data_IF_755105246087
#
_entry.id   IF_755105246087
#
_cell.length_a   1.000
_cell.length_b   1.000
_cell.length_c   1.000
_cell.angle_alpha   90.00
_cell.angle_beta   90.00
_cell.angle_gamma   90.00
#
_symmetry.space_group_name_H-M   'P 1'
#
loop_
_entity.id
_entity.type
_entity.pdbx_description
1 polymer ?
#
# COMPACT_ATOMS: atom_id res chain seq x y z
N UNK A 1 -56.87 25.79 45.70
CA UNK A 1 -56.12 27.12 44.98
C UNK A 1 -54.93 27.51 45.90
N UNK A 2 -53.62 27.57 45.29
CA UNK A 2 -52.59 28.22 46.04
C UNK A 2 -51.41 28.21 44.57
N UNK A 3 -50.91 29.14 44.08
CA UNK A 3 -50.11 28.88 42.60
C UNK A 3 -48.88 29.58 43.52
N UNK A 4 -47.38 29.45 43.08
CA UNK A 4 -46.47 30.15 43.63
C UNK A 4 -45.54 29.60 42.27
N UNK A 5 -45.15 30.63 41.42
CA UNK A 5 -43.99 30.48 40.29
C UNK A 5 -42.92 30.93 40.93
N UNK A 6 -41.50 30.35 40.49
CA UNK A 6 -40.40 30.52 40.38
C UNK A 6 -39.86 29.56 39.94
N UNK A 7 -39.50 29.75 38.02
CA UNK A 7 -37.93 30.39 37.63
C UNK A 7 -37.15 29.50 38.20
N UNK A 8 -36.01 28.70 36.69
CA UNK A 8 -35.28 28.59 35.90
C UNK A 8 -34.16 27.90 36.67
N UNK A 9 -33.71 26.71 36.03
CA UNK A 9 -32.15 27.08 35.48
C UNK A 9 -32.33 25.94 34.56
N UNK A 10 -31.64 26.27 33.34
CA UNK A 10 -30.96 25.50 31.86
C UNK A 10 -30.11 24.58 32.24
N UNK A 11 -29.78 22.65 32.41
CA UNK A 11 -28.53 22.57 31.92
C UNK A 11 -28.45 21.40 30.72
N UNK A 12 -28.16 21.87 29.66
CA UNK A 12 -28.11 20.95 28.31
C UNK A 12 -26.85 20.11 28.96
N UNK A 13 -27.10 18.32 29.45
CA UNK A 13 -26.10 18.17 29.08
C UNK A 13 -25.62 17.33 27.59
N UNK A 14 -25.16 18.15 26.55
CA UNK A 14 -24.91 17.58 25.14
C UNK A 14 -24.08 16.14 25.63
N UNK A 15 -25.04 15.18 25.01
CA UNK A 15 -24.15 14.12 24.89
C UNK A 15 -22.98 14.23 24.00
N UNK A 16 -21.91 14.01 23.89
CA UNK A 16 -20.78 14.01 22.93
C UNK A 16 -20.19 12.44 23.22
N UNK A 17 -20.80 11.69 22.25
CA UNK A 17 -20.49 10.38 21.74
C UNK A 17 -19.63 10.93 20.65
N UNK A 18 -18.39 11.06 21.10
CA UNK A 18 -17.11 10.95 20.36
C UNK A 18 -17.28 10.20 19.11
N UNK A 19 -17.38 9.67 18.33
CA UNK A 19 -17.56 8.97 17.00
C UNK A 19 -16.36 8.75 16.97
N UNK A 20 -14.92 8.00 17.48
CA UNK A 20 -13.76 7.84 16.40
C UNK A 20 -14.31 7.14 15.01
N UNK A 21 -14.39 7.98 14.35
CA UNK A 21 -14.77 7.49 12.78
C UNK A 21 -13.40 6.89 12.74
N UNK A 22 -13.10 5.37 12.59
CA UNK A 22 -12.46 4.60 12.37
C UNK A 22 -11.96 4.51 10.82
N UNK A 23 -11.09 4.99 10.27
CA UNK A 23 -11.73 4.69 8.51
C UNK A 23 -11.68 3.63 8.30
N UNK A 24 -13.01 2.98 7.67
CA UNK A 24 -13.17 1.78 7.25
C UNK A 24 -12.49 1.67 6.37
N UNK A 25 -11.32 0.72 6.43
CA UNK A 25 -10.35 0.14 5.20
C UNK A 25 -11.21 -0.51 4.45
N UNK A 26 -11.42 -0.10 3.37
CA UNK A 26 -12.11 -0.73 2.36
C UNK A 26 -10.66 -1.79 1.33
N UNK A 27 -10.64 -2.78 2.26
CA UNK A 27 -10.23 -3.78 1.47
C UNK A 27 -10.53 -4.61 0.57
N UNK A 28 -10.23 -4.45 -0.52
CA UNK A 28 -10.69 -4.81 -2.15
C UNK A 28 -10.01 -6.05 -2.16
N UNK A 29 -11.27 -7.19 -2.18
CA UNK A 29 -10.18 -8.93 -2.94
C UNK A 29 -10.59 -8.83 -4.15
N UNK A 30 -9.48 -9.50 -4.30
CA UNK A 30 -9.49 -9.96 -5.76
C UNK A 30 -10.51 -10.65 -6.73
N UNK A 31 -10.86 -10.03 -7.38
CA UNK A 31 -11.79 -10.89 -8.11
C UNK A 31 -11.37 -10.00 -9.94
N UNK A 32 -10.47 -10.99 -10.33
CA UNK A 32 -10.47 -10.16 -11.76
C UNK A 32 -10.44 -11.14 -13.19
N UNK A 33 -11.39 -10.58 -14.07
CA UNK A 33 -11.69 -11.48 -15.08
C UNK A 33 -10.08 -12.11 -15.37
N UNK A 34 -10.02 -13.22 -16.10
CA UNK A 34 -8.67 -13.97 -16.86
C UNK A 34 -8.64 -13.30 -17.84
N UNK A 35 -7.85 -12.20 -18.04
CA UNK A 35 -7.01 -12.06 -19.48
C UNK A 35 -5.91 -13.13 -19.55
N UNK A 36 -5.77 -13.74 -20.36
CA UNK A 36 -4.74 -15.17 -20.64
C UNK A 36 -3.25 -13.91 -20.87
N UNK A 37 -2.72 -13.44 -19.66
CA UNK A 37 -1.44 -13.18 -20.39
C UNK A 37 -0.59 -14.44 -20.01
N UNK A 38 0.21 -14.93 -20.81
CA UNK A 38 0.83 -16.31 -20.68
C UNK A 38 1.78 -16.00 -19.69
N UNK A 39 1.60 -16.22 -18.35
CA UNK A 39 2.40 -16.54 -17.66
C UNK A 39 3.22 -17.85 -17.99
N UNK A 40 4.74 -18.20 -18.33
CA UNK A 40 5.34 -18.77 -18.38
C UNK A 40 5.45 -19.86 -17.06
N UNK A 41 5.77 -21.20 -17.36
CA UNK A 41 6.34 -21.63 -16.15
C UNK A 41 7.52 -21.82 -16.18
N UNK A 42 8.31 -20.90 -16.05
CA UNK A 42 9.64 -20.07 -15.23
C UNK A 42 9.55 -20.13 -14.10
N UNK A 43 10.70 -20.82 -13.52
CA UNK A 43 10.78 -19.75 -12.19
C UNK A 43 10.67 -18.12 -11.79
N UNK A 44 10.24 -17.46 -10.59
CA UNK A 44 10.21 -16.12 -10.41
C UNK A 44 11.45 -15.67 -10.68
N UNK A 45 12.55 -15.05 -12.01
CA UNK A 45 13.37 -14.09 -11.75
C UNK A 45 12.64 -13.02 -11.56
N UNK A 46 13.27 -12.02 -10.43
CA UNK A 46 13.18 -10.91 -10.25
C UNK A 46 13.59 -10.00 -11.47
N UNK A 47 12.56 -9.04 -12.13
CA UNK A 47 13.12 -8.04 -13.22
C UNK A 47 14.35 -7.62 -12.64
N UNK A 48 15.38 -6.98 -13.64
CA UNK A 48 16.22 -6.20 -13.51
C UNK A 48 16.11 -5.21 -14.65
N UNK A 49 15.38 -5.29 -15.64
CA UNK A 49 15.48 -4.83 -16.95
C UNK A 49 13.91 -4.55 -17.36
N UNK A 50 13.61 -3.33 -17.81
CA UNK A 50 11.97 -3.44 -18.38
C UNK A 50 12.71 -2.45 -20.20
N UNK A 51 11.44 -2.80 -20.65
CA UNK A 51 11.96 -1.82 -22.08
C UNK A 51 10.70 -0.23 -21.25
N UNK A 52 10.52 0.41 -22.57
CA UNK A 52 10.13 2.21 -21.53
C UNK A 52 8.46 1.52 -21.74
N UNK A 53 8.33 0.52 -22.48
CA UNK A 53 6.52 0.53 -22.34
C UNK A 53 6.05 -0.12 -21.41
N UNK A 54 6.94 -1.46 -21.38
CA UNK A 54 6.50 -2.21 -20.03
C UNK A 54 6.69 -1.17 -18.69
N UNK A 55 7.38 -0.39 -18.84
CA UNK A 55 7.82 0.54 -16.96
C UNK A 55 6.16 1.43 -17.43
N UNK A 56 5.61 1.93 -18.32
CA UNK A 56 4.70 2.65 -18.83
C UNK A 56 3.10 1.92 -18.35
N UNK A 57 3.49 0.76 -18.79
CA UNK A 57 2.64 -0.55 -18.60
C UNK A 57 2.02 -0.79 -17.04
N UNK A 58 3.54 -0.86 -16.42
CA UNK A 58 3.24 -1.04 -14.89
C UNK A 58 3.22 -0.17 -14.26
N UNK A 59 3.56 0.93 -14.84
CA UNK A 59 3.09 2.57 -14.06
C UNK A 59 1.66 2.82 -14.31
N UNK A 60 1.11 2.43 -15.21
CA UNK A 60 -0.35 2.10 -14.90
C UNK A 60 -1.20 1.58 -14.57
N UNK A 61 -0.68 0.11 -14.18
CA UNK A 61 -1.56 -0.65 -13.62
C UNK A 61 -1.35 -0.49 -11.80
N UNK A 62 -0.26 0.12 -11.70
CA UNK A 62 -0.17 0.77 -10.57
C UNK A 62 -0.46 1.96 -9.75
N UNK A 63 -0.36 2.87 -10.83
CA UNK A 63 -1.51 4.11 -10.67
C UNK A 63 -3.35 3.48 -10.44
N UNK A 64 -3.62 2.95 -11.21
CA UNK A 64 -5.17 2.41 -11.41
C UNK A 64 -5.49 1.80 -9.47
N UNK A 65 -4.32 1.42 -9.19
CA UNK A 65 -4.36 1.05 -7.86
C UNK A 65 -4.10 2.50 -6.16
N UNK A 66 -3.35 3.01 -7.21
CA UNK A 66 -3.16 4.62 -6.33
C UNK A 66 -3.10 5.74 -6.96
N UNK A 67 -4.06 6.31 -7.10
CA UNK A 67 -4.91 7.63 -7.76
C UNK A 67 -4.63 8.81 -7.63
N UNK A 68 -4.06 8.84 -6.29
CA UNK A 68 -3.51 9.93 -6.13
C UNK A 68 -2.05 10.27 -6.10
N UNK A 69 -1.23 9.18 -6.47
CA UNK A 69 -0.25 8.96 -6.83
C UNK A 69 0.20 9.35 -8.31
N UNK A 70 1.78 10.10 -8.83
CA UNK A 70 1.51 11.06 -10.23
C UNK A 70 2.47 9.34 -10.62
N UNK A 71 2.08 9.26 -11.77
CA UNK A 71 2.18 8.61 -12.77
C UNK A 71 3.80 8.55 -12.98
N UNK A 72 4.59 9.72 -13.26
CA UNK A 72 5.51 10.17 -13.19
C UNK A 72 6.60 9.68 -11.82
N UNK A 73 5.89 9.83 -11.33
CA UNK A 73 6.58 9.31 -9.96
C UNK A 73 6.90 7.59 -9.62
N UNK A 74 5.71 6.96 -9.98
CA UNK A 74 5.84 5.75 -10.49
C UNK A 74 6.67 5.40 -11.06
N UNK A 75 6.99 5.70 -12.06
CA UNK A 75 8.07 5.81 -13.36
C UNK A 75 9.84 5.54 -12.79
N UNK A 76 9.62 6.92 -11.41
CA UNK A 76 10.82 7.15 -11.06
C UNK A 76 11.51 5.87 -9.85
N UNK A 77 10.34 5.39 -9.46
CA UNK A 77 10.18 4.30 -8.39
C UNK A 77 10.46 3.08 -9.36
N UNK A 78 10.18 2.78 -9.97
CA UNK A 78 10.39 1.35 -10.75
C UNK A 78 11.46 1.92 -11.60
N UNK A 79 12.15 2.57 -12.19
CA UNK A 79 13.60 2.70 -12.54
C UNK A 79 14.57 2.78 -11.32
N UNK A 80 14.54 3.43 -10.24
CA UNK A 80 15.43 3.47 -8.89
C UNK A 80 15.31 1.69 -8.89
N UNK A 81 14.28 1.07 -8.26
CA UNK A 81 14.05 0.00 -8.06
C UNK A 81 14.68 -1.11 -8.82
N UNK A 82 14.67 -1.27 -10.29
CA UNK A 82 15.71 -1.31 -11.44
C UNK A 82 16.90 -2.05 -11.25
N UNK A 83 17.63 -0.59 -10.90
CA UNK A 83 19.12 -0.41 -10.32
C UNK A 83 19.10 -0.79 -8.84
N UNK A 84 18.16 -0.89 -8.38
CA UNK A 84 18.62 -1.78 -6.76
C UNK A 84 18.53 -0.58 -5.88
N UNK A 85 18.13 0.83 -6.18
CA UNK A 85 18.05 1.58 -5.54
C UNK A 85 16.68 1.89 -4.96
N UNK A 86 16.35 1.59 -3.77
CA UNK A 86 14.69 1.32 -2.52
C UNK A 86 14.40 3.18 -2.37
N UNK A 87 15.44 3.99 -2.36
CA UNK A 87 14.89 5.35 -1.71
C UNK A 87 13.87 5.70 -2.65
N UNK A 88 12.92 6.60 -1.62
CA UNK A 88 11.74 6.99 -2.62
C UNK A 88 11.63 8.67 -3.18
N UNK A 89 11.13 8.65 -4.54
CA UNK A 89 11.06 10.28 -5.11
C UNK A 89 10.92 11.42 -4.09
N UNK A 90 11.49 12.42 -3.77
CA UNK A 90 11.23 13.57 -3.50
C UNK A 90 9.78 14.21 -3.86
N UNK A 91 8.76 14.20 -2.82
CA UNK A 91 7.70 15.24 -3.34
C UNK A 91 7.74 16.27 -2.36
N UNK A 92 8.68 17.59 -3.04
CA UNK A 92 8.63 18.59 -2.90
C UNK A 92 7.22 19.07 -2.40
N UNK A 93 7.00 19.73 -0.92
CA UNK A 93 5.63 20.38 -0.78
C UNK A 93 6.21 21.49 0.15
N UNK A 94 6.48 22.76 -0.12
CA UNK A 94 6.47 23.97 0.70
C UNK A 94 6.24 24.26 1.69
N UNK A 95 4.84 23.03 2.23
CA UNK A 95 4.11 22.92 3.72
C UNK A 95 4.47 22.00 4.41
N UNK A 96 5.16 20.88 4.18
CA UNK A 96 6.18 19.47 4.78
C UNK A 96 6.83 19.47 5.37
N UNK A 97 7.12 19.66 6.64
CA UNK A 97 8.07 19.13 7.68
C UNK A 97 8.97 17.93 6.98
N UNK A 98 10.42 17.75 6.80
CA UNK A 98 10.30 16.71 6.33
C UNK A 98 10.55 15.28 7.23
N UNK A 99 10.21 15.48 8.77
CA UNK A 99 9.89 14.00 9.61
C UNK A 99 8.15 13.56 9.60
N UNK A 100 7.19 14.31 8.46
CA UNK A 100 6.15 13.37 8.40
C UNK A 100 6.15 12.42 7.30
N UNK A 101 7.04 12.39 6.47
CA UNK A 101 7.58 11.42 5.71
C UNK A 101 6.63 11.25 4.76
N UNK A 102 6.25 9.81 4.00
CA UNK A 102 5.95 9.64 3.21
C UNK A 102 4.66 9.57 3.01
N UNK A 103 3.36 9.30 2.11
CA UNK A 103 2.25 8.85 2.64
C UNK A 103 2.02 7.41 2.08
N UNK A 104 1.06 6.71 3.09
CA UNK A 104 0.73 5.21 2.95
C UNK A 104 0.38 5.06 1.38
N UNK A 105 -0.33 5.63 0.79
CA UNK A 105 -0.52 5.55 -0.85
C UNK A 105 0.56 5.60 -1.69
N UNK A 106 1.87 6.12 -1.58
CA UNK A 106 2.94 6.65 -2.26
C UNK A 106 3.94 4.97 -1.32
N UNK A 107 3.81 4.91 -0.27
CA UNK A 107 4.71 3.89 0.08
C UNK A 107 4.00 2.00 -0.32
N UNK A 108 2.31 2.38 -0.52
CA UNK A 108 1.77 1.33 -0.79
C UNK A 108 1.96 0.87 -2.52
N UNK A 109 2.10 2.10 -3.32
CA UNK A 109 2.58 2.10 -4.65
C UNK A 109 3.91 1.72 -4.67
N UNK A 110 5.17 2.15 -4.00
CA UNK A 110 6.47 1.39 -4.09
C UNK A 110 6.58 -0.08 -3.32
N UNK A 111 5.79 -0.37 -2.60
CA UNK A 111 5.57 -1.74 -2.17
C UNK A 111 4.93 -2.40 -3.13
N UNK A 112 4.09 -2.06 -4.15
CA UNK A 112 3.48 -3.03 -5.30
C UNK A 112 3.93 -3.02 -6.58
N UNK A 113 5.00 -1.98 -6.53
CA UNK A 113 6.01 -1.93 -7.31
C UNK A 113 7.34 -3.16 -7.26
N UNK A 114 7.66 -3.06 -5.93
CA UNK A 114 8.49 -3.88 -5.81
C UNK A 114 8.48 -5.68 -5.51
N UNK A 115 7.05 -5.81 -5.24
CA UNK A 115 6.50 -7.01 -5.57
C UNK A 115 6.05 -7.30 -7.06
N UNK A 116 5.83 -6.45 -7.77
CA UNK A 116 5.81 -6.71 -9.37
C UNK A 116 7.36 -6.94 -10.06
N UNK A 117 7.73 -6.12 -9.61
CA UNK A 117 9.52 -6.45 -9.79
C UNK A 117 9.99 -7.85 -9.58
N UNK A 118 9.91 -8.09 -8.42
CA UNK A 118 10.03 -9.63 -7.53
C UNK A 118 9.55 -10.48 -8.13
N UNK A 119 8.53 -10.46 -9.02
CA UNK A 119 7.72 -11.43 -9.52
C UNK A 119 7.99 -11.42 -11.00
N UNK A 120 9.05 -11.10 -11.66
CA UNK A 120 9.08 -10.53 -13.07
C UNK A 120 9.10 -9.13 -13.56
N UNK A 121 8.40 -8.22 -13.00
CA UNK A 121 7.95 -7.19 -13.52
C UNK A 121 6.61 -7.10 -14.03
N UNK A 122 6.09 -8.04 -13.96
CA UNK A 122 4.69 -8.82 -14.63
C UNK A 122 3.34 -7.56 -14.28
N UNK A 123 2.28 -7.67 -15.03
CA UNK A 123 0.85 -6.91 -14.22
C UNK A 123 0.19 -7.61 -13.94
N UNK A 124 0.25 -9.01 -14.10
CA UNK A 124 -0.29 -9.94 -13.66
C UNK A 124 -0.92 -9.86 -12.13
N UNK A 125 -2.22 -9.90 -11.89
CA UNK A 125 -2.56 -10.32 -10.74
C UNK A 125 -2.18 -11.13 -9.51
N UNK A 126 -1.96 -10.90 -8.22
CA UNK A 126 -1.14 -11.78 -7.30
C UNK A 126 -2.30 -13.64 -7.52
N UNK A 127 -2.85 -13.13 -7.70
CA UNK A 127 -4.43 -15.08 -8.01
C UNK A 127 -3.61 -15.52 -9.02
N UNK A 128 -3.23 -15.01 -10.25
CA UNK A 128 -2.84 -15.26 -11.27
C UNK A 128 -1.54 -16.41 -10.89
N UNK A 129 -0.88 -15.39 -10.18
CA UNK A 129 0.39 -15.76 -10.29
C UNK A 129 0.98 -16.86 -9.10
N UNK A 130 -0.28 -16.77 -8.31
CA UNK A 130 0.32 -18.01 -6.95
C UNK A 130 -0.21 -19.32 -8.22
N UNK A 131 -1.18 -19.02 -9.32
CA UNK A 131 -1.84 -20.17 -9.66
C UNK A 131 -0.81 -20.81 -10.71
N UNK A 132 -0.13 -19.94 -11.32
CA UNK A 132 0.99 -20.39 -11.88
C UNK A 132 2.39 -21.23 -11.41
N UNK A 133 2.88 -19.79 -10.60
CA UNK A 133 4.01 -19.81 -9.62
C UNK A 133 3.85 -20.24 -8.46
N UNK A 134 2.94 -20.83 -7.99
CA UNK A 134 2.45 -20.96 -6.41
C UNK A 134 2.88 -20.54 -5.88
N UNK A 135 1.62 -20.30 -4.40
CA UNK A 135 1.97 -19.37 -3.03
C UNK A 135 3.31 -19.41 -2.31
N UNK A 136 4.34 -20.25 -2.07
CA UNK A 136 5.36 -20.56 -1.34
C UNK A 136 6.28 -19.41 -2.78
N UNK A 137 6.57 -19.13 -3.60
CA UNK A 137 7.59 -18.45 -5.08
C UNK A 137 6.67 -17.12 -4.40
N UNK A 138 5.35 -16.75 -4.64
CA UNK A 138 4.93 -15.67 -4.08
C UNK A 138 4.87 -14.86 -2.89
N UNK A 139 4.90 -15.49 -2.15
CA UNK A 139 5.15 -15.48 -0.52
C UNK A 139 6.75 -14.79 -0.26
N UNK A 140 7.17 -15.62 -0.83
CA UNK A 140 8.92 -15.39 -0.86
C UNK A 140 9.16 -14.02 -1.66
N UNK A 141 8.88 -13.58 -3.15
CA UNK A 141 9.04 -12.39 -3.40
C UNK A 141 8.31 -11.05 -2.86
N UNK A 142 7.25 -11.22 -2.37
CA UNK A 142 6.76 -10.49 -1.44
C UNK A 142 7.56 -10.13 0.11
N UNK A 143 7.92 -11.55 0.34
CA UNK A 143 9.00 -11.54 1.49
C UNK A 143 9.76 -10.36 1.44
N UNK A 144 10.80 -10.46 0.24
CA UNK A 144 12.12 -10.01 -0.21
C UNK A 144 11.66 -8.39 -0.51
N UNK A 145 10.44 -8.12 -1.32
CA UNK A 145 10.42 -6.78 -1.65
C UNK A 145 9.83 -5.97 -0.25
N UNK A 146 9.55 -6.37 0.77
CA UNK A 146 9.12 -5.87 2.15
C UNK A 146 10.22 -5.69 2.33
N UNK A 147 11.05 -6.36 2.56
CA UNK A 147 12.56 -6.51 3.34
C UNK A 147 13.51 -5.33 2.73
N UNK A 148 13.43 -5.05 1.24
CA UNK A 148 14.11 -3.79 0.88
C UNK A 148 13.74 -2.73 1.33
N UNK A 149 12.73 -2.31 2.38
CA UNK A 149 11.86 -1.04 2.47
C UNK A 149 12.10 -0.69 4.03
N UNK A 150 11.53 -2.34 4.72
CA UNK A 150 11.66 -2.32 5.86
C UNK A 150 12.93 -3.05 6.77
N UNK A 151 13.22 -3.58 6.00
CA UNK A 151 14.50 -4.26 6.75
C UNK A 151 13.61 -5.67 7.67
N UNK A 152 13.92 -6.49 8.48
CA UNK A 152 13.47 -7.72 9.20
C UNK A 152 12.66 -7.59 10.13
N UNK A 153 12.53 -6.64 10.45
CA UNK A 153 11.04 -6.69 11.41
C UNK A 153 9.62 -6.60 11.23
N UNK A 154 8.94 -6.23 10.21
CA UNK A 154 7.78 -6.44 9.44
C UNK A 154 7.26 -7.74 8.75
N UNK A 155 8.32 -8.68 8.85
CA UNK A 155 8.64 -9.92 7.69
C UNK A 155 7.64 -10.91 8.49
N UNK A 156 6.59 -10.33 9.72
CA UNK A 156 5.45 -11.33 10.03
C UNK A 156 4.46 -12.30 8.95
N UNK A 157 4.61 -14.02 9.03
CA UNK A 157 4.04 -14.19 7.40
C UNK A 157 2.79 -13.93 8.01
N UNK A 158 1.64 -13.55 8.84
CA UNK A 158 0.61 -13.20 9.34
C UNK A 158 0.17 -12.07 7.86
N UNK A 159 0.66 -11.09 8.40
CA UNK A 159 0.54 -9.72 6.92
C UNK A 159 1.08 -10.43 5.47
N UNK A 160 2.03 -11.24 5.22
CA UNK A 160 2.13 -11.56 4.14
C UNK A 160 1.16 -12.35 3.54
N UNK A 161 0.69 -13.35 4.25
CA UNK A 161 -0.17 -14.28 4.27
C UNK A 161 -1.70 -13.52 3.56
N UNK A 162 -2.02 -12.65 4.61
CA UNK A 162 -3.02 -11.39 4.21
C UNK A 162 -2.96 -10.81 2.73
N UNK A 163 -1.93 -10.07 2.40
CA UNK A 163 -1.55 -9.40 1.97
C UNK A 163 -1.59 -10.45 0.35
N UNK A 164 -1.52 -11.57 0.24
CA UNK A 164 -1.36 -12.49 -0.84
C UNK A 164 -2.88 -12.56 -1.36
N UNK A 165 -3.63 -12.32 -0.60
CA UNK A 165 -5.33 -12.38 -1.35
C UNK A 165 -5.87 -11.13 -1.54
N UNK A 166 -4.91 -9.56 -1.62
CA UNK A 166 -5.34 -8.51 -1.82
C UNK A 166 -4.91 -7.94 -2.92
N UNK A 167 -5.92 -7.37 -4.30
CA UNK A 167 -5.17 -6.10 -5.46
C UNK A 167 -4.09 -5.78 -5.26
N UNK A 168 -3.83 -5.18 -3.85
CA UNK A 168 -2.74 -4.37 -3.58
C UNK A 168 -2.20 -5.20 -2.30
N UNK A 169 -1.65 -5.89 -2.52
CA UNK A 169 -0.78 -6.52 -1.10
C UNK A 169 0.41 -5.43 -0.43
N UNK A 170 0.68 -4.30 -1.16
CA UNK A 170 2.05 -2.72 -0.99
C UNK A 170 0.59 -1.88 -0.10
N UNK A 171 -0.06 -1.50 -0.60
CA UNK A 171 -0.94 -0.69 0.13
C UNK A 171 -1.15 -1.37 1.94
N UNK A 172 -1.76 -2.70 1.92
CA UNK A 172 -2.13 -3.23 3.31
C UNK A 172 -0.94 -2.94 4.15
N UNK A 173 0.45 -3.56 3.25
CA UNK A 173 1.79 -3.44 4.39
C UNK A 173 1.98 -2.18 4.50
N UNK A 174 1.79 -1.03 4.01
CA UNK A 174 2.03 0.64 4.42
C UNK A 174 0.94 0.62 5.38
N UNK A 175 -0.05 0.37 5.06
CA UNK A 175 -1.19 0.35 6.45
C UNK A 175 -0.59 -0.17 7.67
N UNK A 176 -0.08 -1.06 7.61
CA UNK A 176 0.57 -1.95 9.11
C UNK A 176 1.54 -1.75 9.54
N UNK A 177 2.20 -0.60 8.51
CA UNK A 177 3.92 0.22 8.78
C UNK A 177 3.11 1.28 9.57
N UNK A 178 1.98 2.29 8.82
CA UNK A 178 1.91 3.57 9.30
C UNK A 178 0.99 2.92 10.93
N UNK A 179 0.43 1.61 10.84
CA UNK A 179 -0.22 1.64 12.39
C UNK A 179 0.56 1.11 13.47
N UNK A 180 2.01 1.16 13.33
CA UNK A 180 3.25 0.50 14.16
C UNK A 180 4.52 1.50 13.68
N UNK A 181 4.29 2.86 13.02
CA UNK A 181 5.86 3.68 13.16
C UNK A 181 5.71 4.67 14.38
N UNK A 182 6.50 5.64 14.07
CA UNK A 182 6.90 6.94 15.24
C UNK A 182 5.07 8.00 15.47
N UNK A 183 4.67 7.39 14.39
CA UNK A 183 3.21 8.26 14.58
C UNK A 183 1.95 7.89 14.38
N UNK A 184 1.16 6.92 15.07
CA UNK A 184 0.70 5.85 14.76
C UNK A 184 -0.72 6.28 13.51
N UNK A 185 -0.97 5.43 12.29
CA UNK A 185 -2.60 6.03 11.98
C UNK A 185 -2.70 7.09 11.88
N UNK A 186 -1.49 8.10 10.75
CA UNK A 186 -1.67 8.95 10.39
C UNK A 186 -1.86 9.64 8.70
N UNK A 187 -2.08 8.14 8.05
CA UNK A 187 -1.70 8.15 6.93
C UNK A 187 -0.47 8.32 6.60
N UNK A 188 0.93 8.00 6.89
CA UNK A 188 1.74 8.71 6.45
C UNK A 188 3.06 7.58 7.16
N UNK A 189 4.07 6.99 6.49
CA UNK A 189 5.01 6.51 6.81
C UNK A 189 5.77 7.57 7.58
N UNK A 190 6.46 7.31 8.53
CA UNK A 190 7.11 8.24 9.78
C UNK A 190 8.63 6.87 9.87
N UNK A 191 9.81 7.53 9.75
CA UNK A 191 10.50 6.73 10.13
C UNK A 191 11.57 7.02 11.49
#
# INVERSE_FOLDING_TARGET
MKKSIKFISFLLTSIILGISTIPSISIAYASEQMTQTAVENTDITPATSLTEEEINTLANKIQSLHQDVSKEWIKEVIERQLQGDYTLPQTYSPFRSAWQGITVNQMGAALDTAISLALGGTTAGLASLIQVKGKHAVKSAIRSAVAKYLGGWIVNSVFIDFAMNLLSPGTYLAQQWDARDAVPNNGRINF
#
